data_IF_095852320146
#
_entry.id   IF_095852320146
#
_cell.length_a   1.000
_cell.length_b   1.000
_cell.length_c   1.000
_cell.angle_alpha   90.00
_cell.angle_beta   90.00
_cell.angle_gamma   90.00
#
_symmetry.space_group_name_H-M   'P 1'
#
loop_
_entity.id
_entity.type
_entity.pdbx_description
1 polymer ?
#
# COMPACT_ATOMS: atom_id res chain seq x y z
N UNK A 1 -14.62 3.19 -9.09
CA UNK A 1 -13.55 2.48 -9.06
C UNK A 1 -13.56 1.09 -9.85
N UNK A 2 -12.43 1.52 -10.62
CA UNK A 2 -11.73 0.90 -12.02
C UNK A 2 -11.77 -1.01 -11.45
N UNK A 3 -11.57 -1.69 -10.13
CA UNK A 3 -11.34 -2.80 -9.52
C UNK A 3 -9.38 -3.15 -9.68
N UNK A 4 -8.85 -1.89 -10.16
CA UNK A 4 -7.93 -2.05 -10.06
C UNK A 4 -6.91 -1.94 -8.33
N UNK A 5 -6.11 -2.68 -8.31
CA UNK A 5 -5.74 -2.99 -6.61
C UNK A 5 -4.06 -2.01 -7.19
N UNK A 6 -3.67 -0.82 -6.39
CA UNK A 6 -2.52 -0.29 -6.40
C UNK A 6 -2.33 -0.27 -5.03
N UNK A 7 -1.70 -1.16 -4.29
CA UNK A 7 -1.46 -1.06 -2.98
C UNK A 7 -0.12 0.18 -2.70
N UNK A 8 0.83 0.02 -3.40
CA UNK A 8 2.00 1.38 -3.58
C UNK A 8 1.55 2.63 -3.37
N UNK A 9 0.66 3.05 -4.14
CA UNK A 9 0.21 3.76 -5.05
C UNK A 9 -0.91 4.02 -3.89
N UNK A 10 -1.48 3.53 -3.34
CA UNK A 10 -2.64 4.04 -2.18
C UNK A 10 -1.95 4.08 -0.54
N UNK A 11 -0.66 3.46 -0.54
CA UNK A 11 0.16 3.66 0.91
C UNK A 11 0.56 4.69 0.84
N UNK A 12 1.43 5.50 -0.17
CA UNK A 12 1.57 6.78 -0.26
C UNK A 12 1.10 7.93 -0.49
N UNK A 13 -0.50 7.74 -0.91
CA UNK A 13 -1.52 8.86 -1.19
C UNK A 13 -1.91 9.14 0.56
N UNK A 14 -1.72 7.74 1.27
CA UNK A 14 -1.88 8.11 3.14
C UNK A 14 -0.83 8.69 3.66
N UNK A 15 0.22 8.54 2.98
CA UNK A 15 1.62 9.02 3.71
C UNK A 15 1.29 10.93 3.13
N UNK A 16 0.91 11.11 2.16
CA UNK A 16 0.85 12.25 1.91
C UNK A 16 -0.14 13.34 2.19
N UNK A 17 -1.31 12.59 2.39
CA UNK A 17 -2.86 13.30 2.53
C UNK A 17 -3.12 12.52 4.15
N UNK A 18 -3.18 11.61 4.88
CA UNK A 18 -3.84 11.11 5.62
C UNK A 18 -2.81 10.71 6.44
N UNK A 19 -1.69 11.57 6.49
CA UNK A 19 -0.61 11.57 7.72
C UNK A 19 -0.11 10.52 8.53
N UNK A 20 -0.04 9.18 7.25
CA UNK A 20 0.46 8.01 7.42
C UNK A 20 1.76 7.66 7.75
N UNK A 21 2.14 6.99 8.75
CA UNK A 21 4.01 7.31 9.05
C UNK A 21 4.38 6.58 8.10
N UNK A 22 5.38 6.53 7.39
CA UNK A 22 6.15 5.78 6.16
C UNK A 22 6.48 4.29 6.63
N UNK A 23 7.32 4.39 7.84
CA UNK A 23 7.44 2.92 8.52
C UNK A 23 6.40 2.21 8.59
N UNK A 24 4.92 2.26 8.95
CA UNK A 24 4.39 1.76 8.72
C UNK A 24 3.08 1.53 7.92
N UNK A 25 3.32 2.40 6.70
CA UNK A 25 3.49 2.23 5.30
C UNK A 25 3.92 1.09 4.81
N UNK A 26 5.50 0.98 5.12
CA UNK A 26 5.77 -0.10 4.71
C UNK A 26 5.68 -1.58 5.37
N UNK A 27 5.32 -1.62 6.32
CA UNK A 27 5.06 -2.49 7.17
C UNK A 27 3.57 -3.13 6.54
N UNK A 28 2.45 -2.67 6.67
CA UNK A 28 1.58 -3.07 5.81
C UNK A 28 1.73 -2.77 4.51
N UNK A 29 2.64 -2.52 3.56
CA UNK A 29 2.87 -2.94 2.53
C UNK A 29 3.86 -4.72 2.42
N UNK A 30 4.48 -5.01 3.60
CA UNK A 30 5.12 -6.66 3.28
C UNK A 30 4.51 -7.09 3.90
N UNK A 31 3.63 -6.82 4.97
CA UNK A 31 2.12 -7.98 5.39
C UNK A 31 1.63 -8.55 4.69
N UNK A 32 1.77 -7.66 3.52
CA UNK A 32 0.56 -8.90 2.43
C UNK A 32 0.94 -10.29 2.16
N UNK A 33 -0.23 -11.01 1.80
CA UNK A 33 -0.45 -12.10 1.45
C UNK A 33 0.66 -12.34 0.61
N UNK A 34 1.40 -13.62 0.61
CA UNK A 34 2.35 -13.69 -0.64
C UNK A 34 1.71 -13.79 -2.30
N UNK A 35 1.44 -13.13 -3.12
CA UNK A 35 1.04 -13.74 -4.70
C UNK A 35 1.83 -14.41 -5.22
N UNK A 36 1.58 -15.35 -6.15
CA UNK A 36 2.74 -15.92 -7.18
C UNK A 36 2.38 -14.76 -7.83
N UNK A 37 3.60 -14.94 -8.48
CA UNK A 37 4.03 -13.90 -10.43
C UNK A 37 3.62 -14.78 -11.23
N UNK A 38 2.70 -13.87 -12.00
CA UNK A 38 2.40 -14.70 -13.24
C UNK A 38 3.59 -14.34 -14.68
#
# INVERSE_FOLDING_TARGET
>A
KLGITMPITREVYAILFEDKPPATAIETLMARDLKFED
#
